data_IF_561163621990
#
_entry.id   IF_561163621990
#
_cell.length_a   1.000
_cell.length_b   1.000
_cell.length_c   1.000
_cell.angle_alpha   90.00
_cell.angle_beta   90.00
_cell.angle_gamma   90.00
#
_symmetry.space_group_name_H-M   'P 1'
#
loop_
_entity.id
_entity.type
_entity.pdbx_description
1 polymer ?
#
# COMPACT_ATOMS: atom_id res chain seq x y z
N UNK A 1 11.43 -9.95 20.32
CA UNK A 1 10.20 -9.52 19.18
C UNK A 1 9.94 -10.67 18.21
N UNK A 2 8.47 -10.51 17.92
CA UNK A 2 8.03 -11.94 16.93
C UNK A 2 9.05 -12.57 15.96
N UNK A 3 10.05 -11.77 15.02
CA UNK A 3 11.61 -12.17 14.42
C UNK A 3 12.61 -12.61 15.28
N UNK A 4 12.24 -12.48 16.59
CA UNK A 4 14.02 -12.99 17.36
C UNK A 4 13.73 -14.60 17.44
N UNK A 5 12.96 -14.93 17.16
CA UNK A 5 12.31 -16.75 16.80
C UNK A 5 12.72 -17.00 15.83
N UNK A 6 12.77 -16.70 14.80
CA UNK A 6 13.03 -16.76 13.59
C UNK A 6 14.06 -18.20 13.16
N UNK A 7 13.77 -19.09 13.00
CA UNK A 7 15.03 -20.08 13.00
C UNK A 7 15.96 -19.77 11.38
N UNK A 8 15.19 -19.05 10.55
CA UNK A 8 16.12 -18.54 9.02
C UNK A 8 15.56 -17.42 9.08
N UNK A 9 16.74 -17.10 8.22
CA UNK A 9 16.35 -15.19 7.63
C UNK A 9 15.83 -16.08 5.88
N UNK A 10 14.91 -16.61 5.65
CA UNK A 10 13.94 -16.68 4.56
C UNK A 10 12.52 -15.73 4.37
N UNK A 11 12.80 -15.21 2.99
CA UNK A 11 11.32 -14.50 3.07
C UNK A 11 10.64 -14.43 1.68
N UNK A 12 9.22 -14.23 1.93
CA UNK A 12 8.63 -13.93 0.59
C UNK A 12 8.44 -12.47 0.53
N UNK A 13 8.28 -11.92 -0.08
CA UNK A 13 8.14 -10.28 -0.10
C UNK A 13 6.89 -9.47 -1.51
N UNK A 14 6.64 -8.77 -1.52
CA UNK A 14 5.90 -8.13 -2.48
C UNK A 14 6.67 -6.70 -3.19
N UNK A 15 7.01 -6.89 -4.22
CA UNK A 15 7.46 -5.99 -4.59
C UNK A 15 9.13 -5.83 -4.66
N UNK A 16 9.57 -5.20 -5.96
CA UNK A 16 10.94 -5.32 -6.10
C UNK A 16 12.13 -4.45 -5.24
N UNK A 17 11.54 -3.49 -4.94
CA UNK A 17 12.11 -2.33 -3.60
C UNK A 17 12.32 -3.17 -2.69
N UNK A 18 11.29 -4.06 -1.73
CA UNK A 18 11.27 -4.84 -0.66
C UNK A 18 11.83 -6.22 -0.43
N UNK A 19 12.26 -6.43 -2.02
CA UNK A 19 13.10 -7.66 -1.97
C UNK A 19 14.71 -7.09 -1.81
N UNK A 20 14.96 -6.01 -2.49
CA UNK A 20 15.99 -5.64 -2.45
C UNK A 20 16.72 -5.15 -1.05
N UNK A 21 15.96 -4.20 -0.74
CA UNK A 21 16.08 -4.02 0.95
C UNK A 21 16.50 -5.76 1.58
N UNK A 22 15.13 -6.48 1.80
CA UNK A 22 15.74 -7.63 2.21
C UNK A 22 17.02 -8.32 1.38
N UNK A 23 17.52 -8.51 0.79
CA UNK A 23 19.01 -9.08 0.35
C UNK A 23 20.07 -8.43 0.82
N UNK A 24 20.01 -6.62 1.04
CA UNK A 24 21.08 -6.13 1.80
C UNK A 24 20.89 -6.63 3.48
N UNK A 25 19.90 -6.62 3.43
CA UNK A 25 20.35 -7.14 5.12
C UNK A 25 20.18 -8.61 5.55
N UNK A 26 20.51 -9.35 4.21
CA UNK A 26 21.29 -10.58 4.51
C UNK A 26 19.67 -11.91 4.51
N UNK A 27 18.97 -11.52 4.26
CA UNK A 27 17.91 -12.33 4.25
C UNK A 27 17.35 -13.32 2.59
N UNK A 28 17.07 -14.34 2.53
CA UNK A 28 17.16 -15.15 1.46
C UNK A 28 16.09 -14.56 1.08
N UNK A 29 15.80 -14.09 -0.27
CA UNK A 29 14.44 -13.71 -0.90
C UNK A 29 14.18 -15.11 -2.00
N UNK A 30 13.03 -15.71 -1.48
CA UNK A 30 12.77 -17.07 -1.98
C UNK A 30 12.04 -16.88 -3.09
N UNK A 31 11.22 -16.52 -2.99
CA UNK A 31 10.00 -15.40 -4.10
C UNK A 31 9.52 -14.14 -3.65
N UNK A 32 9.31 -13.31 -4.87
CA UNK A 32 8.90 -11.97 -5.08
C UNK A 32 7.76 -11.91 -6.05
N UNK A 33 6.65 -11.47 -6.10
CA UNK A 33 5.53 -10.93 -7.05
C UNK A 33 5.42 -9.30 -6.71
N UNK A 34 4.79 -9.36 -7.86
CA UNK A 34 4.32 -7.78 -7.79
C UNK A 34 2.85 -7.64 -6.98
N UNK A 35 2.54 -8.41 -6.98
CA UNK A 35 1.19 -8.56 -6.17
C UNK A 35 0.65 -9.83 -5.21
N UNK A 36 0.37 -8.87 -4.03
CA UNK A 36 -0.07 -9.97 -2.72
C UNK A 36 -1.18 -11.09 -3.20
N UNK A 37 -1.61 -11.36 -4.04
CA UNK A 37 -2.32 -12.56 -4.92
C UNK A 37 -1.57 -12.91 -5.60
N UNK A 38 -0.85 -12.90 -5.86
CA UNK A 38 0.34 -14.01 -6.65
C UNK A 38 0.92 -14.82 -5.88
N UNK A 39 1.61 -13.83 -4.73
CA UNK A 39 2.09 -14.34 -3.82
C UNK A 39 1.28 -15.62 -3.01
N UNK A 40 0.23 -15.29 -2.66
CA UNK A 40 -0.78 -15.54 -1.49
C UNK A 40 -0.61 -17.08 -2.50
N UNK A 41 -1.38 -17.34 -3.68
CA UNK A 41 -1.90 -18.18 -4.55
C UNK A 41 -0.34 -19.47 -4.74
N UNK A 42 1.10 -18.48 -4.78
CA UNK A 42 2.39 -18.99 -4.97
C UNK A 42 2.36 -19.97 -3.72
N UNK A 43 2.13 -19.47 -2.06
CA UNK A 43 2.08 -20.03 -1.12
C UNK A 43 1.62 -21.35 -1.13
N UNK A 44 0.04 -21.11 -1.46
CA UNK A 44 -0.88 -22.25 -1.24
C UNK A 44 -0.50 -23.24 -1.74
N UNK A 45 0.25 -23.02 -3.30
CA UNK A 45 0.49 -24.04 -3.95
C UNK A 45 1.97 -24.82 -3.78
N UNK A 46 3.07 -24.21 -3.35
CA UNK A 46 4.54 -24.74 -2.80
C UNK A 46 4.38 -24.94 -1.71
N UNK A 47 3.72 -24.18 -0.81
CA UNK A 47 3.98 -24.36 0.81
C UNK A 47 2.73 -24.56 1.58
N UNK A 48 1.94 -25.45 1.24
CA UNK A 48 0.68 -25.77 2.11
C UNK A 48 0.73 -26.31 3.28
N UNK A 49 1.97 -26.89 3.97
CA UNK A 49 2.10 -27.45 4.82
C UNK A 49 3.31 -26.42 6.01
N UNK A 50 3.47 -25.14 5.33
CA UNK A 50 4.60 -24.28 6.62
C UNK A 50 3.59 -23.10 7.02
N UNK A 51 4.23 -22.67 7.41
CA UNK A 51 3.49 -21.66 8.99
C UNK A 51 4.20 -20.47 8.22
N UNK A 52 3.86 -19.47 9.02
CA UNK A 52 5.06 -17.93 8.06
C UNK A 52 4.65 -16.83 9.15
N UNK A 53 5.16 -15.90 9.43
CA UNK A 53 5.01 -15.00 10.05
C UNK A 53 5.23 -13.75 9.14
N UNK A 54 3.89 -12.86 8.93
CA UNK A 54 3.37 -12.12 8.30
C UNK A 54 3.72 -10.30 9.15
N UNK A 55 4.98 -9.89 8.54
CA UNK A 55 5.34 -8.70 9.08
C UNK A 55 4.38 -7.55 8.43
N UNK A 56 3.39 -6.68 9.22
CA UNK A 56 2.41 -5.83 8.61
C UNK A 56 1.89 -4.65 9.32
N UNK A 57 1.60 -3.81 8.32
CA UNK A 57 1.14 -2.53 9.44
C UNK A 57 -0.24 -3.02 9.92
N UNK A 58 -0.74 -1.72 10.52
CA UNK A 58 -2.33 -1.79 11.01
C UNK A 58 -3.25 -1.83 9.95
N UNK A 59 -2.68 -0.91 9.35
CA UNK A 59 -3.93 -1.01 8.05
C UNK A 59 -2.81 -1.78 6.89
N UNK A 60 -3.64 -2.36 6.55
CA UNK A 60 -3.19 -3.81 5.31
C UNK A 60 -4.42 -4.18 4.70
N UNK A 61 -3.73 -4.71 3.43
CA UNK A 61 -4.76 -5.30 2.40
C UNK A 61 -4.63 -7.01 3.28
N UNK A 62 -5.91 -7.30 3.16
CA UNK A 62 -6.63 -8.21 3.38
C UNK A 62 -5.99 -10.09 2.58
N UNK A 63 -5.95 -9.68 1.43
CA UNK A 63 -5.49 -10.57 0.78
C UNK A 63 -4.48 -11.68 0.80
N UNK A 64 -3.39 -11.28 1.83
CA UNK A 64 -2.56 -12.43 1.77
C UNK A 64 -3.24 -13.47 3.48
N UNK A 65 -4.08 -12.91 4.45
CA UNK A 65 -4.26 -13.67 5.76
C UNK A 65 -5.72 -14.11 4.77
N UNK A 66 -6.28 -13.69 4.16
CA UNK A 66 -7.95 -14.45 4.06
C UNK A 66 -7.48 -15.70 3.04
N UNK A 67 -6.73 -15.47 2.03
CA UNK A 67 -6.21 -16.29 1.85
C UNK A 67 -5.71 -17.91 2.14
N UNK A 68 -4.19 -17.30 2.54
CA UNK A 68 -3.95 -18.46 3.39
C UNK A 68 -4.60 -18.75 4.39
N UNK A 69 -5.38 -18.21 5.38
CA UNK A 69 -6.32 -19.01 5.97
C UNK A 69 -7.52 -19.89 5.77
N UNK A 70 -7.86 -19.52 3.91
CA UNK A 70 -9.19 -19.97 3.45
C UNK A 70 -8.61 -21.60 2.91
N UNK A 71 -7.02 -21.59 2.88
CA UNK A 71 -6.28 -22.97 2.88
C UNK A 71 -5.52 -23.57 4.02
N UNK A 72 -5.99 -23.11 5.09
CA UNK A 72 -5.78 -23.75 6.05
C UNK A 72 -4.11 -23.57 6.48
N UNK A 73 -3.67 -22.65 5.70
CA UNK A 73 -2.12 -22.21 6.13
C UNK A 73 -2.13 -21.09 7.26
N UNK A 74 -1.57 -21.48 8.50
CA UNK A 74 -0.88 -20.96 9.78
C UNK A 74 -0.62 -19.49 9.33
N UNK A 75 -0.17 -18.64 9.45
CA UNK A 75 -0.20 -17.21 9.62
C UNK A 75 -0.47 -16.59 10.77
N UNK A 76 0.96 -16.35 11.14
CA UNK A 76 1.20 -15.31 12.59
C UNK A 76 1.24 -13.60 12.04
N UNK A 77 0.39 -12.91 12.17
CA UNK A 77 0.88 -11.82 11.81
C UNK A 77 1.30 -11.00 13.01
N UNK A 78 2.48 -10.05 13.13
CA UNK A 78 3.65 -9.25 13.84
C UNK A 78 2.85 -7.69 13.17
N UNK A 79 2.29 -6.89 13.83
CA UNK A 79 2.42 -5.53 13.46
C UNK A 79 3.60 -4.94 13.74
N UNK A 80 4.05 -3.92 12.59
CA UNK A 80 5.67 -3.70 13.00
C UNK A 80 5.43 -1.98 13.49
N UNK A 81 4.05 -1.58 12.81
CA UNK A 81 3.72 0.11 12.68
C UNK A 81 2.40 0.13 12.92
N UNK A 82 2.28 1.00 13.21
CA UNK A 82 0.78 1.79 13.58
C UNK A 82 0.88 2.90 12.12
N UNK A 83 -1.08 3.16 11.62
CA UNK A 83 -0.75 4.40 10.79
C UNK A 83 -1.31 5.49 12.05
N UNK A 84 -0.73 6.51 12.38
CA UNK A 84 -0.90 7.90 12.57
C UNK A 84 -1.29 8.92 11.72
N UNK A 85 -2.74 9.34 11.85
CA UNK A 85 -2.87 10.73 10.75
C UNK A 85 -2.42 11.28 11.65
N UNK A 86 -1.49 12.70 10.67
CA UNK A 86 -1.11 14.41 10.54
C UNK A 86 -1.66 14.63 9.68
N UNK A 87 -3.08 15.23 10.43
CA UNK A 87 -3.46 16.14 9.65
C UNK A 87 -2.90 17.43 9.51
N UNK A 88 -2.83 18.04 8.00
CA UNK A 88 -2.49 19.51 7.72
C UNK A 88 -3.78 20.06 7.50
N UNK A 89 -4.08 21.47 8.38
CA UNK A 89 -5.02 21.91 7.63
C UNK A 89 -3.94 23.52 6.78
N UNK A 90 -4.86 23.39 5.70
CA UNK A 90 -4.54 24.08 4.55
C UNK A 90 -5.28 25.57 5.03
N UNK A 91 -4.21 26.63 5.10
CA UNK A 91 -4.40 27.91 4.89
C UNK A 91 -5.05 28.53 4.07
N UNK A 92 -4.67 27.99 2.84
CA UNK A 92 -4.70 28.59 1.66
C UNK A 92 -5.43 27.72 0.41
N UNK A 93 -6.01 28.00 -0.55
CA UNK A 93 -6.88 27.59 -1.62
C UNK A 93 -5.02 27.04 -3.02
N UNK A 94 -6.15 25.68 -3.01
CA UNK A 94 -4.62 25.21 -4.27
C UNK A 94 -5.83 24.55 -5.09
N UNK A 95 -4.72 24.71 -6.58
CA UNK A 95 -5.65 24.62 -7.80
C UNK A 95 -5.73 22.82 -7.62
N UNK A 96 -5.36 22.06 -7.28
CA UNK A 96 -5.19 21.19 -7.26
C UNK A 96 -4.49 19.90 -5.87
N UNK A 97 -4.87 19.06 -5.49
CA UNK A 97 -4.19 18.09 -4.28
C UNK A 97 -3.84 16.74 -4.60
N UNK A 98 -2.96 16.22 -4.34
CA UNK A 98 -2.53 14.94 -5.16
C UNK A 98 -2.58 13.94 -3.73
N UNK A 99 -3.06 13.11 -3.81
CA UNK A 99 -2.89 11.81 -2.89
C UNK A 99 -2.53 10.60 -3.38
N UNK A 100 -1.74 10.15 -2.48
CA UNK A 100 -0.79 8.53 -2.60
C UNK A 100 -1.30 7.68 -1.94
N UNK A 101 -2.39 7.79 -0.80
CA UNK A 101 -2.88 6.62 -0.26
C UNK A 101 -4.17 7.24 0.19
N UNK A 102 -5.09 5.93 0.24
CA UNK A 102 -6.44 6.06 0.80
C UNK A 102 -5.89 6.90 2.41
N UNK A 103 -5.13 7.00 3.13
CA UNK A 103 -4.95 7.39 4.49
C UNK A 103 -4.48 8.88 4.36
N UNK A 104 -4.03 9.37 3.47
CA UNK A 104 -4.15 11.05 3.08
C UNK A 104 -5.29 10.95 2.59
N UNK A 105 -5.89 10.58 2.07
CA UNK A 105 -7.24 11.55 2.64
C UNK A 105 -8.20 11.27 3.36
N UNK A 106 -8.17 10.04 4.06
CA UNK A 106 -8.67 10.08 5.37
C UNK A 106 -7.87 11.19 6.46
N UNK A 107 -6.47 11.31 6.62
CA UNK A 107 -5.75 12.46 7.28
C UNK A 107 -6.21 13.95 6.99
N UNK A 108 -6.19 14.26 5.52
CA UNK A 108 -6.89 15.67 4.96
C UNK A 108 -7.97 16.42 5.54
N UNK A 109 -9.29 15.12 5.36
CA UNK A 109 -10.21 15.37 5.50
C UNK A 109 -10.55 15.71 7.31
N UNK A 110 -9.91 15.53 8.05
CA UNK A 110 -9.99 15.68 9.60
C UNK A 110 -9.91 17.52 9.58
N UNK A 111 -9.26 18.42 9.11
CA UNK A 111 -8.98 19.38 9.08
C UNK A 111 -9.37 20.21 7.48
N UNK A 112 -9.61 19.34 6.66
CA UNK A 112 -10.20 20.36 5.46
C UNK A 112 -10.86 19.47 4.81
N UNK A 113 -11.74 19.98 3.81
CA UNK A 113 -13.01 19.81 2.81
C UNK A 113 -12.45 20.18 1.43
N UNK A 114 -13.05 19.34 0.41
CA UNK A 114 -12.89 19.52 -0.91
C UNK A 114 -14.19 20.93 -1.64
N UNK A 115 -13.36 21.72 -2.01
CA UNK A 115 -14.06 23.48 -2.27
C UNK A 115 -13.68 23.70 -3.87
N UNK A 116 -13.44 23.26 -4.88
CA UNK A 116 -12.99 22.79 -6.32
C UNK A 116 -11.82 22.45 -6.75
N UNK A 117 -10.69 22.26 -6.03
CA UNK A 117 -9.30 21.69 -6.17
C UNK A 117 -9.96 20.18 -7.40
N UNK A 118 -8.63 20.84 -8.13
CA UNK A 118 -8.24 19.29 -8.73
C UNK A 118 -7.67 18.23 -8.18
N UNK A 119 -8.57 16.80 -8.23
CA UNK A 119 -7.91 15.94 -7.03
C UNK A 119 -7.34 14.81 -8.28
N UNK A 120 -6.12 14.47 -7.81
CA UNK A 120 -5.32 13.28 -8.45
C UNK A 120 -4.92 12.27 -7.14
N UNK A 121 -5.40 11.31 -7.69
CA UNK A 121 -5.08 10.05 -7.28
C UNK A 121 -3.80 8.95 -7.71
N UNK A 122 -3.04 8.78 -6.87
CA UNK A 122 -2.36 7.52 -7.49
C UNK A 122 -2.69 6.38 -7.89
N UNK A 123 -4.09 5.95 -7.11
CA UNK A 123 -4.55 4.50 -8.05
C UNK A 123 -5.72 4.83 -7.25
N UNK A 124 -6.48 3.01 -7.88
CA UNK A 124 -8.00 3.13 -7.49
C UNK A 124 -8.53 2.85 -6.42
N UNK A 125 -7.68 2.08 -5.36
CA UNK A 125 -7.82 2.18 -3.62
C UNK A 125 -7.66 3.40 -2.83
N UNK A 126 -6.84 4.50 -3.73
CA UNK A 126 -7.01 6.09 -3.51
C UNK A 126 -7.84 7.01 -3.37
N UNK A 127 -8.41 6.49 -5.20
CA UNK A 127 -9.98 6.91 -5.63
C UNK A 127 -10.54 6.87 -4.69
N UNK A 128 -11.10 5.27 -4.63
CA UNK A 128 -12.40 4.79 -3.39
C UNK A 128 -12.53 5.30 -2.15
N UNK A 129 -11.46 5.95 -1.83
CA UNK A 129 -11.26 6.40 0.00
C UNK A 129 -11.73 7.85 -0.32
N UNK A 130 -12.53 8.62 -1.22
CA UNK A 130 -12.55 10.05 -1.49
C UNK A 130 -14.13 9.77 -1.08
N UNK A 131 -14.93 10.89 -0.65
CA UNK A 131 -16.22 11.37 -0.54
C UNK A 131 -17.13 10.82 -1.73
N UNK A 132 -18.18 10.68 -1.59
CA UNK A 132 -19.16 10.48 -2.52
C UNK A 132 -19.52 12.00 -3.11
N UNK A 133 -19.38 11.97 -4.72
CA UNK A 133 -19.27 13.37 -5.51
C UNK A 133 -18.21 13.89 -5.31
N UNK A 134 -17.11 13.55 -4.91
CA UNK A 134 -15.86 14.10 -5.01
C UNK A 134 -15.42 13.49 -6.30
N UNK A 135 -14.83 14.14 -7.27
CA UNK A 135 -14.46 13.86 -9.08
C UNK A 135 -12.63 14.09 -8.66
N UNK A 136 -12.16 13.06 -9.33
CA UNK A 136 -10.98 12.96 -9.04
C UNK A 136 -10.16 12.23 -10.81
N UNK A 137 -8.95 12.48 -10.78
CA UNK A 137 -7.78 12.04 -12.20
C UNK A 137 -7.02 10.89 -11.73
N UNK A 138 -7.13 9.91 -12.44
CA UNK A 138 -6.19 8.85 -12.03
C UNK A 138 -4.74 8.81 -12.62
N UNK A 139 -3.91 8.49 -11.62
CA UNK A 139 -2.36 8.28 -12.48
C UNK A 139 -2.46 6.92 -13.56
N UNK A 140 -2.38 7.08 -14.89
CA UNK A 140 -2.28 6.06 -15.22
C UNK A 140 -1.53 4.68 -14.77
N UNK A 141 -0.02 4.90 -14.14
CA UNK A 141 0.56 3.95 -13.33
C UNK A 141 0.35 4.55 -11.41
N UNK A 142 0.84 3.72 -10.40
CA UNK A 142 0.53 3.81 -9.09
C UNK A 142 2.45 4.74 -8.94
N UNK A 143 2.93 5.47 -9.67
CA UNK A 143 3.86 5.71 -9.41
C UNK A 143 3.77 7.34 -9.11
N UNK A 144 5.07 7.84 -8.40
CA UNK A 144 5.08 8.87 -8.79
C UNK A 144 4.87 9.68 -9.89
N UNK A 145 6.30 9.31 -10.60
CA UNK A 145 6.26 10.05 -11.72
C UNK A 145 4.50 9.98 -12.81
N UNK A 146 4.22 8.93 -12.80
CA UNK A 146 2.90 9.04 -13.83
C UNK A 146 1.40 9.93 -12.85
N UNK A 147 1.78 9.73 -11.31
CA UNK A 147 1.03 10.81 -11.00
C UNK A 147 1.37 12.62 -11.12
N UNK A 148 2.42 12.64 -11.42
CA UNK A 148 3.27 13.87 -11.94
C UNK A 148 2.78 14.50 -13.26
N UNK A 149 2.83 13.52 -14.09
CA UNK A 149 2.49 13.33 -16.05
C UNK A 149 1.22 13.90 -15.58
N UNK A 150 0.06 13.33 -15.06
CA UNK A 150 -1.04 13.41 -14.96
C UNK A 150 -1.17 14.74 -14.43
N UNK A 151 -0.50 15.74 -13.58
CA UNK A 151 -0.37 16.61 -12.80
C UNK A 151 -0.14 17.73 -13.78
N UNK A 152 0.66 17.46 -14.73
CA UNK A 152 1.26 18.09 -15.80
C UNK A 152 0.05 18.55 -16.65
N UNK A 153 -0.34 17.01 -17.53
CA UNK A 153 -1.39 17.12 -18.16
C UNK A 153 -2.70 18.21 -18.10
N UNK A 154 -3.29 17.94 -16.83
CA UNK A 154 -3.92 18.86 -15.91
C UNK A 154 -4.00 20.41 -15.82
N UNK A 155 -2.75 21.02 -15.85
CA UNK A 155 -2.39 22.35 -15.47
C UNK A 155 -1.24 22.88 -16.84
N UNK A 156 -0.93 22.43 -17.30
CA UNK A 156 -0.22 22.82 -18.45
C UNK A 156 -0.69 23.17 -19.80
N UNK A 157 -2.16 22.73 -19.60
CA UNK A 157 -2.83 23.36 -20.59
C UNK A 157 -3.52 24.19 -20.79
N UNK A 158 -3.33 25.35 -20.14
CA UNK A 158 -4.04 26.45 -19.62
C UNK A 158 -3.48 27.80 -20.72
#
# INVERSE_FOLDING_TARGET
PCYSQLPHKRAFCVGEKTRKLLETEGWEVVASFDYAKQLASFLVKHYATSSFVFFCGEKRMDTLPTTLKANHIQLQECLTYHTQLTPVKLTKRYEGVLFFSPSAIESYLVENSFAGEKVVCIGTTTQVALPEGVESYLAERPTVESVLECCKALFINR
#
